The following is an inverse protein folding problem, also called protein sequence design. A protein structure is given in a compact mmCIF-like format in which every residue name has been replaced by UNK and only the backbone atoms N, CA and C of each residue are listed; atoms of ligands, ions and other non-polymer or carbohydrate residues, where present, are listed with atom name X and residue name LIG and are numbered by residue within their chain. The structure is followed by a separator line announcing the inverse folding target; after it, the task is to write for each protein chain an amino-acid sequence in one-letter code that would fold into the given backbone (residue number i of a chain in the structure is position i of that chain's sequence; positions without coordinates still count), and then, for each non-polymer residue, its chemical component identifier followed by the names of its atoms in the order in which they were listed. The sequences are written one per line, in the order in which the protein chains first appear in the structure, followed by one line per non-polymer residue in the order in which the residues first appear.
data_IF_115388285477
#
_entry.id   IF_115388285477
#
_cell.length_a   1.000
_cell.length_b   1.000
_cell.length_c   1.000
_cell.angle_alpha   90.00
_cell.angle_beta   90.00
_cell.angle_gamma   90.00
#
_symmetry.space_group_name_H-M   'P 1'
#
loop_
_entity.id
_entity.type
_entity.pdbx_description
1 polymer ?
#
# COMPACT_ATOMS: atom_id res chain seq x y z
N UNK A 1 2.67 2.66 -17.01
CA UNK A 1 3.76 2.47 -17.97
C UNK A 1 4.97 3.49 -17.15
N UNK A 2 5.85 3.96 -17.69
CA UNK A 2 7.00 4.37 -17.82
C UNK A 2 6.67 6.04 -16.99
N UNK A 3 5.43 6.42 -17.30
CA UNK A 3 4.64 7.42 -16.02
C UNK A 3 4.95 7.23 -14.72
N UNK A 4 3.97 5.97 -14.13
CA UNK A 4 3.76 5.39 -12.87
C UNK A 4 4.94 4.88 -11.92
N UNK A 5 6.11 3.97 -13.24
CA UNK A 5 7.23 4.22 -12.34
C UNK A 5 7.98 5.55 -11.96
N UNK A 6 8.26 6.34 -12.74
CA UNK A 6 8.65 7.30 -12.33
C UNK A 6 8.23 8.16 -11.10
N UNK A 7 6.86 8.20 -11.30
CA UNK A 7 6.22 8.44 -10.04
C UNK A 7 6.56 7.99 -8.85
N UNK A 8 6.60 6.66 -8.57
CA UNK A 8 7.13 5.91 -7.65
C UNK A 8 8.70 5.63 -7.06
N UNK A 9 9.29 6.01 -8.28
CA UNK A 9 10.71 6.39 -7.97
C UNK A 9 10.65 7.41 -7.13
N UNK A 10 10.09 8.95 -7.54
CA UNK A 10 10.05 10.02 -6.53
C UNK A 10 9.46 10.06 -5.46
N UNK A 11 8.53 9.37 -5.13
CA UNK A 11 7.86 8.81 -3.67
C UNK A 11 8.93 8.08 -3.28
N UNK A 12 9.72 7.11 -3.73
CA UNK A 12 11.04 6.53 -2.85
C UNK A 12 11.82 7.50 -2.67
N UNK A 13 12.27 8.37 -3.85
CA UNK A 13 13.36 9.12 -3.17
C UNK A 13 12.80 10.11 -2.35
N UNK A 14 11.79 10.90 -2.03
CA UNK A 14 11.07 11.78 -1.25
C UNK A 14 11.43 11.19 0.38
N UNK A 15 10.94 9.98 0.51
CA UNK A 15 10.78 9.24 1.48
C UNK A 15 12.58 8.62 2.06
N UNK A 16 12.80 8.51 0.86
CA UNK A 16 14.23 7.97 1.62
C UNK A 16 15.17 9.60 1.93
N UNK A 17 14.77 10.71 1.48
CA UNK A 17 15.43 11.80 1.74
C UNK A 17 15.13 12.29 3.33
N UNK A 18 13.73 11.92 3.48
CA UNK A 18 12.91 12.24 5.23
C UNK A 18 13.64 11.42 6.33
N UNK A 19 14.05 10.12 5.75
CA UNK A 19 14.09 8.57 6.70
C UNK A 19 15.27 7.88 6.13
N UNK A 20 16.47 8.30 5.56
CA UNK A 20 17.66 7.09 5.22
C UNK A 20 17.99 6.21 5.91
N UNK A 21 17.52 5.95 6.94
CA UNK A 21 17.89 5.12 8.14
C UNK A 21 16.52 4.01 8.45
N UNK A 22 15.34 4.27 7.97
CA UNK A 22 14.44 3.85 7.71
C UNK A 22 14.30 2.21 7.05
N UNK A 23 14.26 1.34 7.31
CA UNK A 23 14.39 0.32 6.68
C UNK A 23 12.79 -0.11 5.98
N UNK A 24 11.65 0.56 6.34
CA UNK A 24 10.46 0.98 4.89
C UNK A 24 11.50 1.67 3.85
N UNK A 25 12.01 2.49 3.93
CA UNK A 25 12.52 3.00 2.38
C UNK A 25 13.84 1.86 2.31
N UNK A 26 14.23 1.46 2.66
CA UNK A 26 15.55 0.43 1.88
C UNK A 26 15.33 -0.67 1.18
N UNK A 27 13.96 -1.13 1.97
CA UNK A 27 12.90 -2.02 0.99
C UNK A 27 11.84 -1.43 -0.10
N UNK A 28 11.16 -0.19 -0.06
CA UNK A 28 10.67 0.19 -0.91
C UNK A 28 11.90 0.00 -1.88
N UNK A 29 12.73 0.53 -1.89
CA UNK A 29 14.09 0.43 -2.82
C UNK A 29 14.48 -0.73 -3.96
N UNK A 30 14.71 -1.32 -3.02
CA UNK A 30 15.14 -3.02 -3.35
C UNK A 30 13.58 -3.35 -4.15
N UNK A 31 12.31 -3.31 -3.82
CA UNK A 31 11.45 -3.95 -4.81
C UNK A 31 11.21 -3.16 -5.92
N UNK A 32 11.19 -1.42 -5.65
CA UNK A 32 11.20 -1.12 -7.00
C UNK A 32 12.21 -1.76 -8.05
N UNK A 33 13.30 -2.19 -7.92
CA UNK A 33 14.68 -2.09 -8.64
C UNK A 33 14.41 -4.31 -8.82
N UNK A 34 13.31 -4.78 -7.99
CA UNK A 34 13.44 -6.36 -8.02
C UNK A 34 11.84 -6.22 -9.42
N UNK A 35 11.29 -5.25 -9.18
CA UNK A 35 9.96 -4.88 -10.32
C UNK A 35 10.64 -4.48 -11.68
N UNK A 36 11.84 -4.11 -12.00
CA UNK A 36 12.33 -3.12 -12.54
C UNK A 36 13.00 -4.76 -13.59
N UNK A 37 13.25 -5.53 -12.95
CA UNK A 37 14.12 -6.58 -13.52
C UNK A 37 13.12 -7.54 -13.82
N UNK A 38 12.03 -7.79 -12.69
CA UNK A 38 10.75 -8.22 -13.61
C UNK A 38 10.45 -8.42 -14.71
N UNK A 39 9.81 -6.76 -15.06
CA UNK A 39 9.45 -5.94 -15.81
C UNK A 39 10.26 -6.50 -17.13
N UNK A 40 11.55 -6.19 -17.00
CA UNK A 40 12.53 -6.54 -18.48
C UNK A 40 12.15 -8.07 -18.45
N UNK A 41 12.03 -9.04 -17.82
CA UNK A 41 11.51 -10.39 -17.70
C UNK A 41 10.17 -10.62 -18.37
N UNK A 42 9.58 -9.80 -17.89
CA UNK A 42 8.21 -9.98 -18.44
C UNK A 42 8.07 -9.58 -19.81
N UNK A 43 8.65 -8.30 -20.15
CA UNK A 43 8.49 -7.85 -21.62
C UNK A 43 8.70 -9.10 -22.68
N UNK A 44 9.33 -9.89 -22.67
CA UNK A 44 9.49 -11.18 -23.46
C UNK A 44 8.74 -11.89 -23.39
N UNK A 45 7.48 -11.87 -22.94
CA UNK A 45 6.37 -13.10 -22.52
C UNK A 45 4.55 -12.00 -23.27
N UNK A 46 5.17 -11.80 -24.76
CA UNK A 46 3.76 -11.29 -25.20
C UNK A 46 2.54 -12.28 -24.92
N UNK A 47 1.42 -11.81 -24.09
CA UNK A 47 0.00 -12.68 -23.92
C UNK A 47 0.00 -12.78 -22.55
N UNK A 48 0.33 -11.91 -21.59
CA UNK A 48 -0.45 -11.88 -20.06
C UNK A 48 -1.66 -11.71 -20.27
N UNK A 49 -2.63 -12.20 -20.35
CA UNK A 49 -3.71 -12.03 -20.06
C UNK A 49 -3.78 -10.69 -18.69
N UNK A 50 -4.48 -9.46 -19.20
CA UNK A 50 -4.57 -8.80 -18.16
C UNK A 50 -5.42 -9.35 -16.49
N UNK A 51 -4.49 -9.48 -16.15
CA UNK A 51 -4.80 -10.28 -14.73
C UNK A 51 -5.27 -8.88 -13.58
N UNK A 52 -6.35 -8.73 -13.29
CA UNK A 52 -6.77 -7.60 -12.80
C UNK A 52 -6.47 -8.18 -11.57
N UNK A 53 -6.06 -6.94 -10.74
CA UNK A 53 -5.79 -7.51 -9.15
C UNK A 53 -6.67 -8.06 -8.23
N UNK A 54 -6.84 -8.86 -7.41
CA UNK A 54 -8.07 -9.60 -6.36
C UNK A 54 -8.82 -8.47 -6.04
N UNK A 55 -10.08 -8.04 -5.95
CA UNK A 55 -10.87 -7.01 -6.04
C UNK A 55 -11.24 -7.42 -4.07
N UNK A 56 -11.17 -6.21 -3.42
CA UNK A 56 -11.60 -6.15 -2.10
C UNK A 56 -12.92 -5.53 -1.84
N UNK A 57 -13.70 -5.17 -1.15
CA UNK A 57 -14.91 -4.57 -1.12
C UNK A 57 -14.82 -4.25 0.62
N UNK A 58 -14.12 -3.28 1.16
CA UNK A 58 -14.25 -3.30 2.94
C UNK A 58 -15.37 -1.67 3.03
N UNK A 59 -15.79 -2.03 4.09
CA UNK A 59 -16.44 -0.77 4.91
C UNK A 59 -15.28 0.60 5.36
N UNK A 60 -15.66 1.90 4.52
CA UNK A 60 -14.98 2.76 5.71
C UNK A 60 -15.55 3.38 7.01
N UNK A 61 -15.25 4.36 6.99
CA UNK A 61 -15.45 4.87 8.76
C UNK A 61 -16.58 5.56 8.42
N UNK A 62 -17.35 5.71 7.34
CA UNK A 62 -18.88 6.21 7.25
C UNK A 62 -19.73 4.73 7.06
N UNK A 63 -19.45 3.70 7.18
CA UNK A 63 -19.86 2.32 6.71
C UNK A 63 -20.02 2.00 5.11
N UNK A 64 -19.48 3.00 4.66
CA UNK A 64 -19.50 2.93 3.09
C UNK A 64 -18.61 2.05 2.38
N UNK A 65 -19.07 1.04 1.83
CA UNK A 65 -18.43 -0.11 1.29
C UNK A 65 -17.54 0.88 0.00
N UNK A 66 -16.06 0.46 0.01
CA UNK A 66 -15.13 0.96 -0.83
C UNK A 66 -14.48 -0.63 -2.10
N UNK A 67 -14.95 -0.35 -2.42
CA UNK A 67 -13.82 -1.21 -4.07
C UNK A 67 -12.82 -0.61 -4.15
N UNK A 68 -12.17 -2.22 -4.03
CA UNK A 68 -10.27 -1.44 -4.29
C UNK A 68 -10.17 -1.37 -5.82
N UNK A 69 -11.07 -1.59 -6.34
CA UNK A 69 -11.53 -1.54 -8.49
C UNK A 69 -11.98 0.03 -8.51
N UNK A 70 -12.10 0.59 -7.46
CA UNK A 70 -12.69 2.13 -7.97
C UNK A 70 -11.28 2.84 -8.23
N UNK A 71 -10.19 2.44 -7.80
CA UNK A 71 -8.46 3.17 -8.11
C UNK A 71 -8.29 2.30 -9.33
N UNK A 72 -8.70 1.53 -10.23
CA UNK A 72 -8.58 0.82 -11.43
C UNK A 72 -8.30 2.22 -12.50
N UNK A 73 -7.05 2.41 -13.19
CA UNK A 73 -6.52 3.02 -13.91
C UNK A 73 -5.88 4.14 -13.53
N UNK A 74 -5.41 3.94 -11.76
CA UNK A 74 -4.60 5.02 -11.35
C UNK A 74 -3.39 4.38 -10.72
N UNK A 75 -2.13 4.70 -10.49
CA UNK A 75 -1.64 4.31 -9.57
C UNK A 75 -1.71 4.57 -8.32
N UNK A 76 -1.52 3.43 -7.41
CA UNK A 76 -1.88 2.93 -6.09
C UNK A 76 -1.30 2.40 -5.03
N UNK A 77 -1.02 2.96 -3.87
CA UNK A 77 -0.57 1.93 -2.67
C UNK A 77 -1.71 1.15 -1.66
N UNK A 78 -1.79 0.02 -1.84
CA UNK A 78 -2.33 -0.57 -1.03
C UNK A 78 -1.68 -1.69 0.36
N UNK A 79 -2.24 -0.95 1.77
CA UNK A 79 -1.77 -0.90 2.47
C UNK A 79 -1.80 -1.88 3.47
N UNK A 80 -1.58 -2.56 4.77
CA UNK A 80 -2.51 -2.97 5.67
C UNK A 80 -1.68 -2.83 7.26
N UNK A 81 -2.37 -1.96 7.63
CA UNK A 81 -1.81 -1.50 9.13
C UNK A 81 -2.23 -2.43 10.60
N UNK A 82 -2.50 -1.96 11.51
CA UNK A 82 -2.64 -1.96 12.88
C UNK A 82 -2.86 -0.89 13.74
N UNK A 83 -3.85 -0.10 14.27
CA UNK A 83 -3.63 0.83 15.13
C UNK A 83 -2.84 0.46 16.40
N UNK A 84 -2.55 -1.20 16.49
CA UNK A 84 -1.58 -1.64 18.07
C UNK A 84 0.36 -1.50 17.78
N UNK A 85 0.34 -0.82 16.24
CA UNK A 85 1.43 -0.64 15.93
C UNK A 85 1.91 0.71 16.36
N UNK A 86 3.29 0.60 17.38
CA UNK A 86 3.73 1.62 18.20
C UNK A 86 4.02 2.80 16.87
N UNK A 87 4.45 2.47 15.51
CA UNK A 87 5.23 3.42 14.61
C UNK A 87 4.17 3.74 13.81
N UNK A 88 2.98 3.21 13.89
CA UNK A 88 1.95 3.36 12.71
C UNK A 88 1.81 5.12 12.70
N UNK A 89 1.76 5.58 13.85
CA UNK A 89 1.56 7.34 13.37
C UNK A 89 2.33 8.04 13.12
N UNK A 90 3.77 7.70 13.61
CA UNK A 90 5.00 8.48 12.49
C UNK A 90 4.67 8.14 11.17
N UNK A 91 4.66 7.12 11.08
CA UNK A 91 4.30 6.34 9.54
C UNK A 91 3.53 7.11 8.77
N UNK A 92 2.37 7.28 9.26
CA UNK A 92 0.87 7.46 8.21
C UNK A 92 1.47 9.19 8.35
N UNK A 93 2.13 9.98 9.22
CA UNK A 93 2.47 11.43 8.66
C UNK A 93 3.30 12.04 8.05
N UNK A 94 4.51 10.74 7.84
CA UNK A 94 5.12 11.11 6.86
C UNK A 94 4.93 10.96 5.19
N UNK A 95 3.87 9.77 5.13
CA UNK A 95 2.94 9.17 4.23
C UNK A 95 2.02 10.44 3.72
N UNK A 96 1.22 11.29 4.50
CA UNK A 96 0.50 12.28 4.67
C UNK A 96 1.76 13.39 3.67
N UNK A 97 3.10 13.76 3.67
CA UNK A 97 3.34 14.79 2.73
C UNK A 97 3.71 14.14 2.02
N UNK A 98 4.02 12.53 1.75
CA UNK A 98 4.20 12.30 0.49
C UNK A 98 3.21 11.93 -0.54
N UNK A 99 1.74 11.65 0.03
CA UNK A 99 0.68 11.69 -0.57
C UNK A 99 0.18 13.06 -1.25
N UNK A 100 0.03 13.84 -0.59
CA UNK A 100 -0.21 15.88 -0.51
C UNK A 100 0.83 16.17 -1.46
N UNK A 101 1.92 15.60 -2.04
CA UNK A 101 2.60 15.83 -3.16
C UNK A 101 2.40 15.42 -4.35
N UNK A 102 2.02 14.30 -4.24
CA UNK A 102 1.42 13.34 -5.66
C UNK A 102 0.36 13.10 -6.15
N UNK A 103 -0.41 13.04 -5.00
CA UNK A 103 -1.96 13.20 -5.02
C UNK A 103 -2.73 13.91 -6.54
N UNK A 104 -1.64 14.84 -6.65
CA UNK A 104 -2.06 15.81 -8.08
C UNK A 104 -1.53 15.06 -8.87
N UNK A 105 -0.92 14.46 -9.03
CA UNK A 105 -0.30 13.63 -10.00
C UNK A 105 -0.76 11.86 -10.48
N UNK A 106 -1.76 11.70 -10.01
CA UNK A 106 -2.70 10.77 -10.03
C UNK A 106 -2.96 9.53 -8.71
N UNK A 107 -1.78 9.79 -7.86
CA UNK A 107 -1.19 8.90 -6.59
C UNK A 107 -2.34 8.64 -5.22
N UNK A 108 -2.77 7.43 -5.51
CA UNK A 108 -3.66 6.77 -4.37
C UNK A 108 -3.64 6.37 -3.46
N UNK A 109 -3.98 6.00 -2.25
CA UNK A 109 -3.86 4.95 -1.59
C UNK A 109 -4.86 4.46 -0.65
N UNK A 110 -4.83 2.77 -0.36
CA UNK A 110 -6.32 2.16 0.13
C UNK A 110 -5.69 1.79 1.30
N UNK A 111 -6.23 2.29 2.50
CA UNK A 111 -5.47 1.34 3.72
C UNK A 111 -6.21 0.53 4.25
N UNK A 112 -5.75 -0.34 4.59
CA UNK A 112 -6.77 -1.53 5.19
C UNK A 112 -6.28 -1.62 6.54
N UNK A 113 -6.62 -1.97 7.63
CA UNK A 113 -6.87 -2.32 9.12
C UNK A 113 -7.27 -3.03 9.27
N UNK A 114 -6.39 -4.35 10.22
CA UNK A 114 -6.37 -5.63 10.68
C UNK A 114 -7.01 -5.37 12.06
N UNK A 115 -7.41 -4.16 12.27
CA UNK A 115 -7.59 -4.38 13.98
C UNK A 115 -9.48 -5.04 13.74
N UNK A 116 -9.74 -5.34 15.14
CA UNK A 116 -11.03 -5.92 15.70
C UNK A 116 -11.98 -5.44 15.72
N UNK A 117 -11.22 -4.13 16.48
CA UNK A 117 -11.87 -3.04 17.53
C UNK A 117 -12.24 -1.76 16.31
N UNK A 118 -13.20 -1.80 15.52
CA UNK A 118 -13.48 -0.56 14.54
C UNK A 118 -13.51 0.82 15.26
N UNK A 119 -13.84 0.85 16.13
CA UNK A 119 -13.86 2.20 17.16
C UNK A 119 -12.63 2.65 17.33
N UNK A 120 -11.21 1.91 17.69
CA UNK A 120 -10.33 1.98 17.55
C UNK A 120 -9.50 3.00 16.82
N UNK A 121 -9.92 2.14 15.47
CA UNK A 121 -9.43 2.15 14.18
C UNK A 121 -9.94 3.55 13.85
N UNK A 122 -11.20 3.61 13.68
CA UNK A 122 -12.21 4.90 13.52
C UNK A 122 -11.67 6.25 13.98
N UNK A 123 -11.16 6.40 15.25
CA UNK A 123 -10.56 7.40 15.82
C UNK A 123 -9.32 7.39 15.59
N UNK A 124 -8.86 6.69 14.92
CA UNK A 124 -7.55 6.92 14.62
C UNK A 124 -7.39 7.82 13.42
N UNK A 125 -7.99 6.75 12.61
CA UNK A 125 -8.34 7.50 11.60
C UNK A 125 -8.27 9.17 11.63
N UNK A 126 -9.04 9.18 12.49
CA UNK A 126 -10.19 10.39 12.46
C UNK A 126 -9.02 11.97 13.06
N UNK A 127 -8.64 11.21 14.25
CA UNK A 127 -7.80 12.30 15.11
C UNK A 127 -6.35 12.13 14.06
N UNK A 128 -5.92 10.99 13.20
CA UNK A 128 -4.69 11.75 12.33
C UNK A 128 -4.84 12.08 11.17
N UNK A 129 -6.13 12.58 11.03
CA UNK A 129 -7.00 13.46 9.67
C UNK A 129 -6.41 12.30 8.04
N UNK A 130 -6.02 11.75 8.53
CA UNK A 130 -5.67 10.33 7.20
C UNK A 130 -6.31 11.18 5.95
N UNK A 131 -5.62 11.30 4.56
CA UNK A 131 -6.41 12.03 3.69
C UNK A 131 -6.82 10.85 2.63
N UNK A 132 -6.56 9.37 2.93
CA UNK A 132 -6.71 8.48 2.02
C UNK A 132 -8.02 7.70 2.47
N UNK A 133 -8.50 6.42 1.13
CA UNK A 133 -9.26 5.52 2.21
C UNK A 133 -9.06 4.69 2.63
N UNK A 134 -9.55 4.65 4.01
CA UNK A 134 -9.21 3.86 4.64
C UNK A 134 -10.14 3.05 5.54
N UNK A 135 -10.68 1.94 5.30
CA UNK A 135 -11.39 0.60 5.30
C UNK A 135 -10.85 -0.45 6.36
N UNK A 136 -12.02 -0.85 7.04
CA UNK A 136 -11.49 -2.12 8.53
C UNK A 136 -12.71 -2.83 7.90
N UNK A 137 -13.27 -4.14 8.25
CA UNK A 137 -14.34 -5.43 8.17
C UNK A 137 -14.12 -5.14 9.27
N UNK A 138 -13.44 -5.52 10.27
CA UNK A 138 -13.33 -5.43 11.93
C UNK A 138 -13.28 -7.21 12.14
N UNK A 139 -12.08 -7.89 11.55
CA UNK A 139 -12.32 -9.37 11.40
C UNK A 139 -10.96 -9.41 11.50
N UNK A 140 -10.11 -8.77 11.62
CA UNK A 140 -8.81 -9.05 11.78
C UNK A 140 -7.95 -9.43 10.76
N UNK A 141 -7.14 -10.80 11.35
CA UNK A 141 -6.53 -11.89 10.59
C UNK A 141 -7.44 -12.52 9.76
N UNK A 142 -9.11 -12.82 10.15
CA UNK A 142 -10.13 -13.86 9.30
C UNK A 142 -10.51 -12.28 7.80
N UNK A 143 -9.89 -11.15 7.87
CA UNK A 143 -10.24 -10.10 7.22
C UNK A 143 -10.33 -11.12 5.47
N UNK A 144 -10.99 -11.07 4.60
CA UNK A 144 -11.14 -11.31 3.41
C UNK A 144 -9.99 -10.77 2.54
N UNK A 145 -9.47 -9.41 3.18
CA UNK A 145 -8.71 -8.50 2.23
C UNK A 145 -7.45 -9.22 2.78
N UNK A 146 -6.93 -9.58 3.86
CA UNK A 146 -6.04 -10.37 4.22
C UNK A 146 -5.51 -12.02 3.30
N UNK A 147 -6.80 -12.59 3.29
CA UNK A 147 -6.53 -13.90 2.48
C UNK A 147 -6.24 -13.67 1.57
N UNK A 148 -6.88 -12.39 0.28
CA UNK A 148 -6.75 -11.98 -1.03
C UNK A 148 -5.85 -11.59 -1.41
N UNK A 149 -4.98 -11.51 -0.17
CA UNK A 149 -3.04 -10.57 -0.90
C UNK A 149 -2.31 -11.60 0.06
N UNK A 150 -2.63 -12.63 0.67
CA UNK A 150 -1.75 -13.31 1.26
C UNK A 150 -1.16 -12.46 2.45
N UNK A 151 -1.79 -11.61 2.97
CA UNK A 151 -0.77 -11.17 4.38
C UNK A 151 -0.18 -11.73 5.38
N UNK A 152 0.70 -12.43 5.86
CA UNK A 152 1.43 -12.52 6.79
C UNK A 152 2.13 -12.24 8.03
N UNK A 153 2.38 -10.98 7.60
CA UNK A 153 2.57 -9.57 8.76
C UNK A 153 2.23 -8.21 8.29
N UNK A 154 1.91 -7.54 9.11
CA UNK A 154 1.65 -5.72 9.66
C UNK A 154 3.11 -4.80 9.84
N UNK A 155 3.10 -3.80 9.03
CA UNK A 155 3.01 -3.54 7.81
C UNK A 155 3.09 -4.32 6.49
N UNK A 156 2.16 -4.78 5.47
CA UNK A 156 2.67 -5.23 4.53
C UNK A 156 2.06 -4.40 3.61
N UNK A 157 2.87 -3.46 2.11
CA UNK A 157 2.95 -2.58 0.82
C UNK A 157 2.57 -3.19 0.45
N UNK A 158 2.13 -3.54 -1.00
CA UNK A 158 1.75 -3.66 -2.33
C UNK A 158 1.72 -2.24 -3.05
N UNK A 159 2.27 -2.27 -4.33
CA UNK A 159 2.10 -0.98 -5.16
C UNK A 159 1.71 -0.81 -6.55
N UNK A 160 0.44 -0.61 -6.96
CA UNK A 160 0.16 -0.69 -8.29
C UNK A 160 0.25 0.34 -8.98
N UNK A 161 0.66 -0.23 -10.27
CA UNK A 161 0.57 0.69 -11.73
C UNK A 161 -0.71 0.87 -12.40
N UNK A 162 -1.25 1.89 -13.19
CA UNK A 162 -1.92 2.47 -13.84
C UNK A 162 -2.74 0.94 -14.28
N UNK A 163 -2.14 0.49 -14.82
CA UNK A 163 -2.98 -0.89 -15.33
C UNK A 163 -3.01 -1.67 -14.74
N UNK A 164 -2.58 -1.74 -13.27
CA UNK A 164 -3.50 -2.77 -12.07
C UNK A 164 -2.54 -3.88 -11.96
N UNK A 165 -0.97 -3.75 -12.28
CA UNK A 165 -0.15 -4.49 -12.27
C UNK A 165 0.59 -4.57 -10.97
N UNK A 166 1.06 -5.26 -10.24
CA UNK A 166 2.17 -4.69 -8.83
C UNK A 166 3.67 -5.02 -9.36
N UNK A 167 3.87 -3.70 -9.09
CA UNK A 167 5.29 -2.86 -9.18
C UNK A 167 6.10 -3.08 -8.40
N UNK A 168 5.44 -3.36 -6.91
CA UNK A 168 6.11 -3.74 -5.70
C UNK A 168 5.71 -4.50 -4.32
N UNK A 169 6.02 -5.14 -4.03
CA UNK A 169 5.20 -5.89 -2.87
C UNK A 169 6.04 -6.64 -1.90
N UNK A 170 5.62 -6.07 -0.26
CA UNK A 170 6.53 -6.81 1.02
C UNK A 170 5.50 -6.81 1.85
N UNK A 171 5.90 -7.89 2.72
CA UNK A 171 5.79 -7.93 4.59
C UNK A 171 6.78 -7.70 5.06
N UNK A 172 6.99 -6.44 5.39
CA UNK A 172 7.88 -5.27 6.16
C UNK A 172 8.59 -6.07 7.41
N UNK A 173 7.95 -7.40 8.07
CA UNK A 173 8.29 -7.51 8.99
C UNK A 173 8.40 -9.80 9.18
N UNK A 174 8.74 -9.65 7.42
CA UNK A 174 9.36 -11.56 7.26
C UNK A 174 10.46 -11.85 8.16
N UNK A 175 10.28 -12.57 9.28
CA UNK A 175 11.38 -12.93 10.03
C UNK A 175 12.75 -13.50 9.14
N UNK A 176 12.96 -13.18 7.81
CA UNK A 176 13.85 -12.92 7.08
C UNK A 176 14.72 -11.77 7.21
N UNK A 177 14.42 -10.74 7.76
CA UNK A 177 15.30 -9.23 7.81
C UNK A 177 15.55 -8.94 9.24
N UNK A 178 15.87 -10.21 10.59
CA UNK A 178 16.34 -9.90 11.25
C UNK A 178 17.70 -11.00 11.26
N UNK A 179 18.40 -10.53 10.57
CA UNK A 179 20.13 -11.20 11.02
C UNK A 179 20.89 -10.07 10.38
#
# INVERSE_FOLDING_TARGET
GENDHFLFQRVHDSLATLYPESVYVKSLQEQIKAAQDLKLLAGRIENAEETAFPNITLPDVNAKEVALTSLQGKPFILMFWTVADPNQKMFNNDLKEVYNKYKGQGLEIYQVSIDTDKTAWATAVKEQELPWISVCDGRGAASIAVASYNVTAIPTIYVFDRNGDIIASKNLFSKENVE
#
